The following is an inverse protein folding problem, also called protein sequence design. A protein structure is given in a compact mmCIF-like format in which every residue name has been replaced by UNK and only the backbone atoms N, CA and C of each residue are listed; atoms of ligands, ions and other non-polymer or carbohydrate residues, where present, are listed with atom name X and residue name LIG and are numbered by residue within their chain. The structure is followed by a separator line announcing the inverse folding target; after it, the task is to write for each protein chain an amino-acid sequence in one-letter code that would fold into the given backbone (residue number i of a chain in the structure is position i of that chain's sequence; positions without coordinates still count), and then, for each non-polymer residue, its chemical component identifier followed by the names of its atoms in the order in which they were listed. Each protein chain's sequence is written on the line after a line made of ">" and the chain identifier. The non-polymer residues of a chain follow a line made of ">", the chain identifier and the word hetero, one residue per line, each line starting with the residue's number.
data_IF_284109147177
#
_entry.id   IF_284109147177
#
_cell.length_a   1.000
_cell.length_b   1.000
_cell.length_c   1.000
_cell.angle_alpha   90.00
_cell.angle_beta   90.00
_cell.angle_gamma   90.00
#
_symmetry.space_group_name_H-M   'P 1'
#
loop_
_entity.id
_entity.type
_entity.pdbx_description
1 polymer ?
#
# COMPACT_ATOMS: atom_id res chain seq x y z
N UNK A 1 26.40 -36.23 51.74
CA UNK A 1 27.57 -35.95 50.26
C UNK A 1 27.15 -35.60 48.91
N UNK A 2 27.59 -34.82 48.54
CA UNK A 2 26.60 -34.48 47.33
C UNK A 2 28.17 -33.91 46.63
N UNK A 3 28.84 -35.07 46.09
CA UNK A 3 29.83 -34.51 45.24
C UNK A 3 29.57 -34.00 44.05
N UNK A 4 29.85 -32.79 43.17
CA UNK A 4 29.48 -32.02 42.04
C UNK A 4 31.08 -32.03 41.34
N UNK A 5 31.36 -33.29 40.70
CA UNK A 5 32.42 -33.33 40.07
C UNK A 5 32.42 -32.61 38.76
N UNK A 6 32.72 -31.61 38.46
CA UNK A 6 32.49 -30.53 37.31
C UNK A 6 34.12 -31.24 36.63
N UNK A 7 33.78 -32.11 35.02
CA UNK A 7 34.87 -32.38 34.28
C UNK A 7 35.36 -31.35 33.67
N UNK A 8 37.02 -31.35 33.81
CA UNK A 8 37.96 -30.24 33.64
C UNK A 8 38.03 -30.43 31.93
N UNK A 9 37.31 -29.12 31.25
CA UNK A 9 37.47 -28.84 29.95
C UNK A 9 38.65 -29.21 29.26
N UNK A 10 38.55 -29.93 28.08
CA UNK A 10 39.86 -30.43 27.24
C UNK A 10 40.33 -29.27 26.35
N UNK A 11 41.47 -29.01 25.84
CA UNK A 11 42.28 -28.14 24.66
C UNK A 11 41.26 -27.82 23.65
N UNK A 12 40.58 -29.21 23.25
CA UNK A 12 39.88 -29.64 22.23
C UNK A 12 38.73 -28.52 22.10
N UNK A 13 38.27 -28.23 23.33
CA UNK A 13 37.03 -27.70 23.27
C UNK A 13 37.26 -25.91 23.40
N UNK A 14 38.64 -25.68 23.27
CA UNK A 14 38.59 -24.51 22.26
C UNK A 14 38.30 -24.37 21.55
N UNK A 15 37.50 -23.20 20.82
CA UNK A 15 37.08 -22.56 19.15
C UNK A 15 38.87 -22.11 18.95
N UNK A 16 38.86 -22.97 17.64
CA UNK A 16 40.06 -22.39 16.60
C UNK A 16 39.83 -20.99 16.76
N UNK A 17 40.65 -19.79 17.12
CA UNK A 17 41.12 -18.75 16.92
C UNK A 17 41.02 -18.00 15.82
N UNK A 18 40.72 -18.56 14.52
CA UNK A 18 40.93 -18.12 13.34
C UNK A 18 39.66 -18.06 12.21
N UNK A 19 38.34 -18.36 12.95
CA UNK A 19 37.13 -18.12 12.23
C UNK A 19 36.83 -16.48 12.02
N UNK A 20 37.19 -15.87 11.43
CA UNK A 20 37.17 -14.37 11.53
C UNK A 20 35.41 -14.28 10.90
N UNK A 21 34.59 -13.68 11.70
CA UNK A 21 33.92 -13.15 11.84
C UNK A 21 33.67 -12.39 10.57
N UNK A 22 32.85 -11.97 9.90
CA UNK A 22 32.87 -11.03 8.33
C UNK A 22 33.13 -9.83 9.22
N UNK A 23 33.85 -9.85 8.34
CA UNK A 23 34.74 -8.00 8.69
C UNK A 23 33.57 -7.28 8.41
N UNK A 24 32.93 -6.18 9.11
CA UNK A 24 32.47 -4.91 9.26
C UNK A 24 32.83 -4.17 8.28
N UNK A 25 32.07 -3.95 6.95
CA UNK A 25 32.84 -2.98 6.19
C UNK A 25 33.22 -1.94 6.62
N UNK A 26 33.88 -1.21 6.70
CA UNK A 26 34.88 -0.05 6.80
C UNK A 26 33.81 0.68 6.67
N UNK A 27 33.78 1.97 7.51
CA UNK A 27 32.70 3.33 7.19
C UNK A 27 32.63 3.54 6.03
N UNK A 28 34.40 3.85 5.21
CA UNK A 28 33.98 4.52 4.15
C UNK A 28 33.85 3.66 2.91
N UNK A 29 33.27 2.03 2.86
CA UNK A 29 33.36 1.27 2.41
C UNK A 29 31.45 1.08 1.81
N UNK A 30 31.08 1.53 3.21
CA UNK A 30 29.69 1.15 3.35
C UNK A 30 29.18 2.80 2.70
N UNK A 31 29.36 4.07 2.80
CA UNK A 31 29.57 5.00 2.18
C UNK A 31 29.34 5.31 0.63
N UNK A 32 30.91 4.67 0.23
CA UNK A 32 31.09 4.57 -1.31
C UNK A 32 29.61 3.19 -2.03
N UNK A 33 29.10 2.66 -1.17
CA UNK A 33 28.23 1.45 -1.85
C UNK A 33 26.68 2.38 -1.58
N UNK A 34 26.49 3.04 -0.92
CA UNK A 34 25.79 3.80 -1.10
C UNK A 34 25.23 5.10 -2.15
N UNK A 35 26.39 5.17 -2.40
CA UNK A 35 26.59 6.03 -3.11
C UNK A 35 26.55 5.65 -4.77
N UNK A 36 26.68 4.33 -4.50
CA UNK A 36 26.60 3.32 -6.52
C UNK A 36 25.26 2.94 -6.49
N UNK A 37 24.49 2.80 -5.17
CA UNK A 37 23.22 2.31 -5.13
C UNK A 37 22.57 3.73 -5.91
N UNK A 38 22.88 4.93 -5.01
CA UNK A 38 21.90 6.46 -5.52
C UNK A 38 22.66 6.62 -7.21
N UNK A 39 23.25 6.39 -7.61
CA UNK A 39 24.19 6.27 -9.13
C UNK A 39 22.75 5.10 -9.62
N UNK A 40 23.03 4.13 -9.51
CA UNK A 40 22.11 2.98 -10.09
C UNK A 40 20.33 3.07 -9.92
N UNK A 41 20.09 3.68 -8.91
CA UNK A 41 18.61 4.25 -8.65
C UNK A 41 18.18 5.54 -9.71
N UNK A 42 18.90 6.38 -9.96
CA UNK A 42 19.10 7.31 -10.75
C UNK A 42 18.62 6.86 -12.10
N UNK A 43 19.52 5.71 -12.36
CA UNK A 43 19.83 5.61 -13.92
C UNK A 43 18.83 4.94 -14.10
N UNK A 44 18.72 3.59 -13.31
CA UNK A 44 17.04 3.11 -13.39
C UNK A 44 15.23 3.54 -13.52
N UNK A 45 15.55 4.73 -12.80
CA UNK A 45 14.44 5.84 -12.72
C UNK A 45 14.30 6.38 -14.66
N UNK A 46 15.44 6.52 -14.96
CA UNK A 46 15.53 7.50 -15.91
C UNK A 46 15.00 6.41 -16.79
N UNK A 47 14.97 5.52 -17.26
CA UNK A 47 14.40 4.40 -17.61
C UNK A 47 13.12 3.58 -17.37
N UNK A 48 12.80 3.58 -16.33
CA UNK A 48 11.70 3.31 -15.67
C UNK A 48 10.48 4.32 -16.07
N UNK A 49 10.95 5.56 -16.03
CA UNK A 49 9.66 6.76 -16.65
C UNK A 49 9.64 6.82 -18.33
N UNK A 50 10.65 6.78 -19.01
CA UNK A 50 10.79 5.78 -20.33
C UNK A 50 10.14 5.29 -20.37
N UNK A 51 9.70 3.66 -19.65
CA UNK A 51 9.06 2.79 -19.98
C UNK A 51 7.74 2.72 -19.65
N UNK A 52 7.27 3.11 -18.51
CA UNK A 52 6.15 3.32 -17.58
C UNK A 52 5.17 3.80 -19.13
N UNK A 53 5.78 4.44 -19.38
CA UNK A 53 4.63 5.44 -21.09
C UNK A 53 4.58 4.63 -22.33
N UNK A 54 4.88 3.24 -22.37
CA UNK A 54 4.80 2.07 -22.92
C UNK A 54 3.77 1.47 -23.03
N UNK A 55 3.25 0.57 -24.12
CA UNK A 55 1.62 -0.41 -23.63
C UNK A 55 3.18 -1.62 -22.54
N UNK A 56 4.14 -2.17 -22.89
CA UNK A 56 4.79 -2.89 -22.59
C UNK A 56 5.24 -3.04 -21.10
N UNK A 57 4.63 -2.26 -20.52
CA UNK A 57 4.86 -1.85 -19.39
C UNK A 57 3.34 -2.11 -18.33
N UNK A 58 3.50 -3.30 -17.29
CA UNK A 58 1.96 -3.43 -16.88
C UNK A 58 1.30 -2.35 -16.29
N UNK A 59 -0.05 -2.37 -16.26
CA UNK A 59 -0.72 -1.53 -15.72
C UNK A 59 -0.30 -0.64 -14.22
N UNK A 60 -0.17 -1.51 -13.46
CA UNK A 60 0.14 -0.95 -12.18
C UNK A 60 1.52 -0.03 -12.29
N UNK A 61 2.28 -0.29 -13.22
CA UNK A 61 3.61 0.82 -13.28
C UNK A 61 3.45 2.06 -14.17
N UNK A 62 2.46 1.76 -14.85
CA UNK A 62 1.50 3.22 -15.80
C UNK A 62 2.08 4.47 -15.05
N UNK A 63 2.15 5.48 -15.69
CA UNK A 63 2.79 6.85 -14.70
C UNK A 63 2.69 6.66 -13.26
N UNK A 64 3.67 5.56 -13.21
CA UNK A 64 4.43 5.18 -11.63
C UNK A 64 5.61 5.14 -11.91
N UNK A 65 6.73 5.87 -12.00
CA UNK A 65 8.07 5.61 -12.30
C UNK A 65 9.13 5.12 -11.51
N UNK A 66 8.53 5.56 -10.07
CA UNK A 66 8.90 5.31 -8.69
C UNK A 66 8.84 3.77 -8.09
N UNK A 67 7.56 3.47 -8.01
CA UNK A 67 7.47 2.32 -8.13
C UNK A 67 8.48 1.40 -9.40
N UNK A 68 8.23 1.79 -10.52
CA UNK A 68 8.86 1.12 -11.79
C UNK A 68 10.10 0.51 -11.23
N UNK A 69 11.32 1.70 -10.65
CA UNK A 69 12.41 2.04 -9.86
C UNK A 69 12.95 1.12 -9.33
N UNK A 70 11.93 1.10 -8.23
CA UNK A 70 11.88 0.22 -7.27
C UNK A 70 12.36 -1.45 -7.93
N UNK A 71 11.13 -1.82 -8.67
CA UNK A 71 10.97 -3.20 -9.04
C UNK A 71 11.90 -3.40 -10.14
N UNK A 72 12.49 -2.83 -10.82
CA UNK A 72 13.93 -2.95 -11.49
C UNK A 72 15.32 -3.13 -10.93
N UNK A 73 15.14 -2.17 -9.90
CA UNK A 73 17.04 -2.44 -9.27
C UNK A 73 16.24 -4.32 -8.32
N UNK A 74 15.35 -4.00 -7.54
CA UNK A 74 15.38 -5.42 -7.01
C UNK A 74 15.28 -6.35 -8.21
N UNK A 75 14.90 -6.28 -9.26
CA UNK A 75 14.97 -7.51 -10.38
C UNK A 75 16.62 -7.54 -10.57
N UNK A 76 17.71 -5.75 -11.11
CA UNK A 76 18.34 -6.63 -11.04
C UNK A 76 19.57 -7.30 -10.31
N UNK A 77 19.21 -7.10 -8.65
CA UNK A 77 19.67 -8.14 -7.92
C UNK A 77 19.56 -9.33 -7.68
N UNK A 78 18.30 -9.86 -8.23
CA UNK A 78 17.97 -11.60 -8.99
C UNK A 78 18.22 -11.14 -10.00
N UNK A 79 18.91 -10.57 -10.82
CA UNK A 79 19.74 -10.51 -12.42
C UNK A 79 18.66 -11.01 -13.44
N UNK A 80 17.42 -9.99 -13.38
CA UNK A 80 16.41 -9.49 -14.24
C UNK A 80 17.17 -8.30 -14.79
N UNK A 81 16.77 -8.72 -16.11
CA UNK A 81 17.16 -7.31 -16.98
C UNK A 81 15.66 -5.88 -16.67
N UNK A 82 15.64 -5.21 -17.02
CA UNK A 82 14.70 -3.95 -16.54
C UNK A 82 13.55 -4.56 -17.19
N UNK A 83 13.07 -4.84 -18.50
CA UNK A 83 12.37 -5.42 -19.29
C UNK A 83 11.88 -6.15 -18.00
N UNK A 84 12.12 -7.28 -17.74
CA UNK A 84 11.70 -8.44 -17.00
C UNK A 84 11.65 -8.14 -16.13
N UNK A 85 12.06 -7.35 -15.04
CA UNK A 85 11.98 -6.94 -13.90
C UNK A 85 10.40 -6.20 -13.54
N UNK A 86 10.08 -5.46 -14.66
CA UNK A 86 8.70 -4.65 -14.38
C UNK A 86 7.71 -5.66 -14.81
N UNK A 87 7.83 -6.74 -15.76
CA UNK A 87 6.85 -7.75 -16.15
C UNK A 87 6.66 -8.77 -14.85
N UNK A 88 7.77 -9.21 -14.35
CA UNK A 88 7.80 -10.51 -12.96
C UNK A 88 7.59 -10.02 -11.69
N UNK A 89 7.94 -8.76 -11.32
CA UNK A 89 8.01 -8.46 -10.32
C UNK A 89 6.49 -7.48 -9.86
N UNK A 90 5.84 -7.80 -8.77
CA UNK A 90 4.83 -7.03 -8.34
C UNK A 90 4.97 -6.61 -6.89
N UNK A 91 5.02 -5.18 -6.50
CA UNK A 91 4.57 -5.02 -4.91
C UNK A 91 2.70 -5.20 -4.33
N UNK A 92 3.02 -6.24 -3.61
CA UNK A 92 1.52 -6.51 -2.77
C UNK A 92 1.85 -6.23 -0.95
N UNK A 93 1.03 -5.18 -0.73
CA UNK A 93 0.77 -4.68 0.41
C UNK A 93 2.40 -4.20 0.97
N UNK A 94 3.16 -3.64 0.22
CA UNK A 94 4.47 -3.30 0.31
C UNK A 94 5.29 -4.20 0.52
N UNK A 95 4.97 -5.48 -0.12
CA UNK A 95 5.72 -6.50 -0.11
C UNK A 95 6.27 -7.01 -1.50
N UNK A 96 7.58 -7.24 -1.55
CA UNK A 96 8.05 -7.58 -3.45
C UNK A 96 7.41 -9.08 -3.35
N UNK A 97 7.31 -9.30 -4.38
CA UNK A 97 6.91 -10.50 -4.80
C UNK A 97 6.77 -10.98 -6.61
N UNK A 98 7.12 -12.00 -6.83
CA UNK A 98 7.54 -12.47 -8.35
C UNK A 98 6.38 -13.82 -8.49
N UNK A 99 6.30 -14.05 -9.58
CA UNK A 99 5.77 -15.35 -10.47
C UNK A 99 5.79 -16.24 -9.97
N UNK A 100 5.60 -17.64 -9.61
CA UNK A 100 6.61 -18.79 -9.08
C UNK A 100 6.94 -19.31 -10.54
N UNK A 101 6.38 -19.19 -12.03
CA UNK A 101 7.33 -19.63 -12.84
C UNK A 101 8.57 -19.09 -13.14
N UNK A 102 8.34 -17.71 -12.35
CA UNK A 102 9.52 -16.62 -12.37
C UNK A 102 10.36 -17.34 -11.37
N UNK A 103 10.51 -17.97 -10.55
CA UNK A 103 10.89 -18.45 -9.68
C UNK A 103 11.77 -19.39 -10.09
N UNK A 104 11.01 -20.56 -10.84
CA UNK A 104 11.63 -21.36 -11.85
C UNK A 104 12.59 -21.38 -12.51
N UNK A 105 11.90 -20.20 -13.20
CA UNK A 105 13.38 -19.82 -14.24
C UNK A 105 14.15 -19.58 -13.61
N UNK A 106 14.74 -18.57 -13.02
CA UNK A 106 15.63 -18.20 -11.84
C UNK A 106 16.90 -19.10 -11.27
N UNK A 107 15.94 -20.15 -10.76
CA UNK A 107 16.46 -21.45 -10.53
C UNK A 107 17.06 -22.47 -11.41
N UNK A 108 16.60 -22.31 -12.45
CA UNK A 108 16.85 -23.16 -13.95
C UNK A 108 18.22 -22.08 -14.61
N UNK A 109 18.15 -20.70 -14.83
CA UNK A 109 19.46 -20.12 -15.17
C UNK A 109 20.18 -20.21 -14.04
N UNK A 110 20.43 -20.88 -13.00
CA UNK A 110 21.27 -20.74 -12.17
C UNK A 110 22.09 -22.67 -11.91
N UNK A 111 21.71 -22.99 -13.02
CA UNK A 111 22.00 -24.69 -13.60
C UNK A 111 21.42 -25.31 -12.20
N UNK A 112 19.98 -24.95 -11.31
CA UNK A 112 19.33 -25.86 -10.81
C UNK A 112 18.02 -26.57 -11.64
N UNK A 113 17.58 -28.00 -11.21
CA UNK A 113 17.04 -28.39 -11.83
C UNK A 113 15.37 -28.51 -11.04
N UNK A 114 14.48 -28.22 -12.12
CA UNK A 114 13.12 -28.19 -11.51
C UNK A 114 12.32 -28.76 -12.46
N UNK A 115 11.09 -29.72 -11.81
CA UNK A 115 10.30 -30.56 -12.79
C UNK A 115 9.21 -31.20 -11.98
N UNK A 116 8.00 -31.08 -13.03
CA UNK A 116 6.94 -31.61 -12.48
C UNK A 116 7.04 -32.99 -12.23
N UNK A 117 6.66 -33.62 -11.52
CA UNK A 117 6.18 -35.28 -11.21
C UNK A 117 5.01 -35.77 -11.38
N UNK A 118 4.17 -34.76 -11.15
CA UNK A 118 2.59 -34.88 -11.14
C UNK A 118 1.85 -34.10 -10.80
N UNK A 119 1.24 -33.73 -12.52
CA UNK A 119 0.18 -32.93 -12.52
C UNK A 119 -1.44 -33.44 -12.37
N UNK A 120 -2.61 -32.66 -11.90
CA UNK A 120 -3.86 -33.29 -11.48
C UNK A 120 -4.51 -32.24 -11.22
N UNK A 121 -5.97 -32.14 -11.62
CA UNK A 121 -6.99 -31.16 -11.00
C UNK A 121 -6.92 -31.46 -9.41
N UNK A 122 -6.78 -32.87 -9.14
CA UNK A 122 -6.35 -32.99 -7.16
C UNK A 122 -5.24 -32.48 -6.74
N UNK A 123 -4.08 -32.44 -7.59
CA UNK A 123 -3.00 -32.60 -6.45
C UNK A 123 -1.48 -32.80 -7.98
N UNK A 124 -1.03 -31.80 -7.85
CA UNK A 124 0.53 -31.09 -8.26
C UNK A 124 1.57 -31.38 -7.40
N UNK A 125 2.68 -32.24 -7.87
CA UNK A 125 3.91 -32.38 -7.20
C UNK A 125 5.00 -31.90 -8.00
N UNK A 126 5.75 -30.91 -7.37
CA UNK A 126 6.99 -30.50 -8.05
C UNK A 126 8.20 -31.05 -7.42
N UNK A 127 9.25 -31.01 -8.02
CA UNK A 127 10.55 -31.63 -7.55
C UNK A 127 11.78 -30.55 -7.95
N UNK A 128 12.60 -30.40 -7.35
CA UNK A 128 13.96 -29.74 -7.54
C UNK A 128 15.10 -30.10 -7.03
N UNK A 129 16.42 -30.52 -7.67
CA UNK A 129 17.79 -30.73 -7.29
C UNK A 129 18.92 -29.19 -7.72
N UNK A 130 19.53 -29.06 -6.46
CA UNK A 130 20.44 -27.78 -6.81
C UNK A 130 21.62 -28.59 -7.60
N UNK A 131 22.17 -27.99 -8.66
CA UNK A 131 23.10 -28.01 -9.44
C UNK A 131 24.23 -28.89 -9.12
N UNK A 132 24.60 -28.99 -7.53
CA UNK A 132 25.45 -29.58 -6.95
C UNK A 132 25.59 -30.51 -5.61
N UNK A 133 24.53 -30.78 -5.45
CA UNK A 133 23.78 -31.45 -4.52
C UNK A 133 22.80 -32.52 -5.30
N UNK A 134 23.09 -34.25 -4.66
CA UNK A 134 22.42 -35.30 -4.88
C UNK A 134 21.11 -35.10 -4.26
N UNK A 135 20.43 -34.25 -3.03
CA UNK A 135 19.50 -33.96 -2.34
C UNK A 135 18.63 -33.51 -3.43
N UNK A 136 17.21 -34.02 -3.23
CA UNK A 136 16.33 -33.49 -3.88
C UNK A 136 15.26 -33.15 -3.04
N UNK A 137 14.22 -32.34 -3.61
CA UNK A 137 13.16 -31.97 -2.19
C UNK A 137 11.75 -32.28 -3.21
N UNK A 138 10.90 -32.46 -2.73
CA UNK A 138 9.66 -32.36 -3.24
C UNK A 138 8.47 -31.55 -2.42
N UNK A 139 7.63 -31.27 -3.22
CA UNK A 139 6.35 -30.68 -2.97
C UNK A 139 5.27 -31.02 -3.20
N UNK A 140 4.17 -31.93 -2.28
CA UNK A 140 2.97 -31.94 -2.97
C UNK A 140 2.03 -30.72 -2.26
N UNK A 141 1.34 -30.62 -2.81
CA UNK A 141 0.15 -29.66 -3.16
C UNK A 141 -1.21 -30.38 -3.57
N UNK A 142 -2.10 -30.75 -2.60
CA UNK A 142 -3.51 -30.44 -2.75
C UNK A 142 -4.78 -29.95 -2.79
N UNK A 143 -5.77 -30.12 -3.55
CA UNK A 143 -7.12 -29.25 -3.63
C UNK A 143 -7.27 -29.50 -2.43
N UNK A 144 -7.24 -30.29 -1.52
CA UNK A 144 -7.70 -30.64 -0.17
C UNK A 144 -7.25 -29.30 0.70
N UNK A 145 -5.76 -29.52 0.85
CA UNK A 145 -5.10 -28.97 1.44
C UNK A 145 -4.87 -27.14 1.52
N UNK A 146 -5.48 -26.87 -0.03
CA UNK A 146 -5.85 -25.16 -0.93
C UNK A 146 -7.09 -24.95 0.17
N UNK A 147 -8.19 -25.83 0.03
CA UNK A 147 -9.26 -25.23 0.89
C UNK A 147 -9.20 -25.18 2.08
N UNK A 148 -8.21 -25.93 2.57
CA UNK A 148 -8.06 -25.61 4.28
C UNK A 148 -7.07 -24.46 4.40
N UNK A 149 -6.37 -24.02 3.33
CA UNK A 149 -5.64 -23.12 3.55
C UNK A 149 -6.60 -21.25 3.19
N UNK A 150 -8.01 -22.35 2.81
CA UNK A 150 -8.64 -21.08 2.27
C UNK A 150 -8.63 -20.45 1.38
N UNK A 151 -7.55 -20.72 0.35
CA UNK A 151 -7.26 -20.48 -1.07
C UNK A 151 -8.72 -20.54 -2.02
N UNK A 152 -8.83 -21.66 -1.92
CA UNK A 152 -10.43 -22.18 -2.83
C UNK A 152 -11.53 -21.58 -2.60
N UNK A 153 -11.82 -20.67 -3.21
CA UNK A 153 -13.19 -20.32 -3.22
C UNK A 153 -14.36 -21.06 -2.44
N UNK A 154 -15.50 -20.87 -1.81
CA UNK A 154 -16.20 -21.72 -0.92
C UNK A 154 -17.49 -21.15 -1.48
N UNK A 155 -18.75 -21.98 -1.52
CA UNK A 155 -19.95 -21.44 -2.05
C UNK A 155 -20.65 -21.27 -0.65
N UNK A 156 -21.40 -20.34 -0.65
CA UNK A 156 -22.19 -19.95 0.48
C UNK A 156 -23.60 -20.47 0.33
N UNK A 157 -24.14 -21.45 1.20
CA UNK A 157 -25.16 -22.68 1.76
C UNK A 157 -26.63 -22.27 1.30
N UNK A 158 -26.82 -20.37 2.27
CA UNK A 158 -28.13 -20.16 2.33
C UNK A 158 -28.05 -18.84 0.83
N UNK A 159 -27.17 -18.71 0.06
CA UNK A 159 -27.40 -17.72 -1.00
C UNK A 159 -26.74 -18.29 -2.62
N UNK A 160 -26.48 -19.62 -2.76
CA UNK A 160 -25.94 -20.66 -4.08
C UNK A 160 -25.17 -19.75 -5.21
N UNK A 161 -24.33 -18.68 -3.94
CA UNK A 161 -23.47 -17.82 -4.77
C UNK A 161 -22.34 -17.98 -3.95
N UNK A 162 -20.63 -18.04 -4.68
CA UNK A 162 -19.85 -17.98 -3.76
C UNK A 162 -19.81 -16.96 -2.54
N UNK A 163 -19.11 -17.33 -1.79
CA UNK A 163 -19.11 -16.63 -0.35
C UNK A 163 -18.23 -15.42 -0.88
N UNK A 164 -18.60 -14.19 -0.27
CA UNK A 164 -17.90 -12.88 -0.17
C UNK A 164 -17.54 -12.50 1.25
N UNK A 165 -16.94 -11.98 2.00
CA UNK A 165 -16.44 -11.24 2.92
C UNK A 165 -17.70 -9.97 2.46
N UNK A 166 -17.52 -9.53 4.79
CA UNK A 166 -18.38 -8.07 4.62
C UNK A 166 -18.05 -6.96 3.50
N UNK A 167 -17.09 -6.78 2.91
CA UNK A 167 -16.72 -6.04 2.04
C UNK A 167 -17.43 -6.53 0.36
N UNK A 168 -18.02 -7.26 0.34
CA UNK A 168 -18.32 -8.12 -0.68
C UNK A 168 -17.40 -8.24 -2.24
N UNK A 169 -16.20 -8.84 -1.32
CA UNK A 169 -15.07 -9.36 -1.86
C UNK A 169 -15.32 -10.78 -1.82
N UNK A 170 -14.74 -11.26 -3.05
CA UNK A 170 -14.60 -13.15 -3.11
C UNK A 170 -13.36 -13.31 -2.19
N UNK A 171 -14.31 -14.68 -1.23
CA UNK A 171 -13.46 -15.11 -0.48
C UNK A 171 -12.89 -16.46 -1.08
N UNK A 172 -11.18 -16.21 -1.08
CA UNK A 172 -10.63 -17.01 -2.06
C UNK A 172 -10.13 -16.49 -3.66
N UNK A 173 -9.80 -17.69 -4.50
CA UNK A 173 -9.69 -17.28 -6.02
C UNK A 173 -10.39 -17.91 -7.08
N UNK A 174 -10.94 -17.65 -7.48
CA UNK A 174 -11.97 -18.37 -8.68
C UNK A 174 -11.20 -19.05 -9.25
N UNK A 175 -9.39 -18.92 -9.70
CA UNK A 175 -8.76 -19.41 -10.82
C UNK A 175 -8.13 -20.70 -10.13
N UNK A 176 -8.52 -21.69 -9.28
CA UNK A 176 -8.91 -22.81 -8.18
C UNK A 176 -9.63 -23.42 -8.43
N UNK A 177 -10.78 -22.86 -9.59
CA UNK A 177 -12.28 -23.80 -9.79
C UNK A 177 -12.08 -23.35 -11.48
N UNK A 178 -11.10 -22.47 -11.93
CA UNK A 178 -11.19 -22.44 -13.56
C UNK A 178 -10.06 -23.06 -14.17
N UNK A 179 -8.98 -23.48 -13.84
CA UNK A 179 -7.59 -23.96 -13.29
C UNK A 179 -6.87 -24.02 -12.46
N UNK A 180 -7.02 -25.83 -11.66
CA UNK A 180 -6.52 -25.60 -10.58
C UNK A 180 -5.24 -26.11 -10.53
N UNK A 181 -4.99 -26.87 -11.41
CA UNK A 181 -3.67 -27.55 -11.92
C UNK A 181 -2.37 -26.23 -12.04
N UNK A 182 -2.95 -25.29 -12.60
CA UNK A 182 -1.75 -23.94 -12.69
C UNK A 182 -1.60 -23.60 -10.91
N UNK A 183 -2.69 -23.22 -10.83
CA UNK A 183 -2.45 -22.96 -9.36
C UNK A 183 -1.96 -23.83 -8.38
N UNK A 184 -1.82 -25.31 -7.95
CA UNK A 184 -1.60 -25.88 -7.44
C UNK A 184 0.21 -25.50 -7.44
N UNK A 185 0.19 -25.91 -8.91
CA UNK A 185 1.36 -26.10 -9.33
C UNK A 185 2.44 -24.63 -8.70
N UNK A 186 2.13 -23.58 -9.05
CA UNK A 186 2.16 -22.73 -7.99
C UNK A 186 2.63 -22.73 -7.30
N UNK A 187 1.81 -23.61 -6.02
CA UNK A 187 2.41 -23.58 -4.80
C UNK A 187 3.22 -24.63 -4.64
N UNK A 188 3.60 -25.71 -5.29
CA UNK A 188 4.47 -26.84 -4.86
C UNK A 188 5.39 -26.25 -5.33
N UNK A 189 5.17 -25.51 -6.86
CA UNK A 189 6.99 -25.00 -7.53
C UNK A 189 7.29 -24.39 -6.25
N UNK A 190 6.26 -23.04 -5.54
CA UNK A 190 6.92 -21.75 -4.73
C UNK A 190 7.62 -22.52 -3.45
N UNK A 191 7.30 -23.42 -3.11
CA UNK A 191 7.34 -24.41 -1.73
C UNK A 191 8.99 -24.75 -2.10
N UNK A 192 8.86 -25.65 -3.05
CA UNK A 192 10.41 -26.30 -3.13
C UNK A 192 11.41 -25.25 -3.35
N UNK A 193 11.32 -24.19 -4.50
CA UNK A 193 12.34 -23.22 -4.87
C UNK A 193 12.36 -22.56 -3.54
N UNK A 194 11.72 -22.33 -2.48
CA UNK A 194 12.00 -21.84 -1.28
C UNK A 194 12.96 -22.69 -0.34
N UNK A 195 12.81 -23.93 -0.22
CA UNK A 195 13.54 -25.02 0.60
C UNK A 195 14.99 -25.55 -0.39
N UNK A 196 15.20 -25.86 -1.72
CA UNK A 196 16.02 -25.49 -2.03
C UNK A 196 16.89 -24.99 -2.46
N UNK A 197 16.75 -23.82 -2.54
CA UNK A 197 17.41 -22.51 -2.76
C UNK A 197 17.01 -21.12 -2.65
N UNK A 198 17.06 -21.01 -1.29
CA UNK A 198 16.61 -19.83 -0.60
C UNK A 198 17.41 -18.12 -1.03
N UNK A 199 18.68 -18.73 -1.15
CA UNK A 199 19.80 -18.01 -1.37
C UNK A 199 19.77 -17.35 -2.96
N UNK A 200 19.38 -18.02 -4.00
CA UNK A 200 18.62 -17.23 -4.84
C UNK A 200 17.92 -16.50 -5.33
N UNK A 201 16.55 -16.56 -4.62
CA UNK A 201 15.36 -15.82 -4.49
C UNK A 201 15.82 -14.81 -3.79
N UNK A 202 16.98 -14.39 -2.40
CA UNK A 202 17.37 -13.65 -1.81
C UNK A 202 16.37 -12.75 -0.96
N UNK A 203 15.99 -13.83 -0.61
CA UNK A 203 14.37 -13.73 0.93
C UNK A 203 13.16 -13.51 0.45
N UNK A 204 13.18 -13.29 -0.94
CA UNK A 204 11.58 -13.40 -1.37
C UNK A 204 10.90 -14.35 -0.63
N UNK A 205 9.75 -14.47 0.15
CA UNK A 205 9.48 -15.15 0.89
C UNK A 205 8.03 -15.71 0.25
N UNK A 206 7.78 -15.06 -0.71
CA UNK A 206 6.08 -14.90 -1.17
C UNK A 206 5.83 -15.07 -2.87
N UNK A 207 5.43 -15.63 -3.46
CA UNK A 207 4.89 -15.77 -4.50
C UNK A 207 3.30 -14.31 -4.69
N UNK A 208 3.64 -13.85 -5.75
CA UNK A 208 2.45 -13.18 -6.20
C UNK A 208 1.10 -13.71 -6.25
N UNK A 209 0.94 -15.42 -6.62
CA UNK A 209 -0.44 -15.86 -6.45
C UNK A 209 -0.27 -16.34 -4.83
N UNK A 210 0.63 -16.06 -3.86
CA UNK A 210 0.18 -16.64 -2.40
C UNK A 210 -0.36 -14.80 -1.83
N UNK A 211 0.95 -13.67 -2.17
CA UNK A 211 0.59 -12.80 -1.65
C UNK A 211 -0.81 -12.30 -1.99
N UNK A 212 -1.68 -12.29 -3.21
CA UNK A 212 -2.73 -11.88 -3.76
C UNK A 212 -3.92 -12.96 -2.43
N UNK A 213 -3.52 -14.04 -2.07
CA UNK A 213 -4.24 -14.87 -1.06
C UNK A 213 -4.15 -14.78 0.40
N UNK A 214 -3.46 -14.49 0.91
CA UNK A 214 -2.75 -14.64 2.16
C UNK A 214 -3.42 -13.71 3.21
N UNK A 215 -3.16 -12.21 2.28
CA UNK A 215 -3.46 -11.28 3.13
C UNK A 215 -4.84 -10.57 2.25
N UNK A 216 -5.69 -10.86 2.63
CA UNK A 216 -6.96 -9.61 1.57
C UNK A 216 -6.73 -8.63 2.86
N UNK A 217 -6.51 -7.72 2.68
CA UNK A 217 -6.16 -6.34 2.68
C UNK A 217 -5.68 -5.45 4.43
N UNK A 218 -4.63 -4.63 4.27
CA UNK A 218 -4.23 -3.79 5.75
C UNK A 218 -5.97 -3.44 6.82
N UNK A 219 -6.29 -4.34 7.94
CA UNK A 219 -6.35 -3.37 9.04
C UNK A 219 -5.93 -2.16 9.37
N UNK A 220 -6.84 -0.99 8.82
CA UNK A 220 -6.43 0.68 9.20
C UNK A 220 -7.00 0.50 10.41
N UNK A 221 -5.56 0.40 11.29
CA UNK A 221 -5.79 0.79 12.69
C UNK A 221 -5.14 1.90 12.62
N UNK A 222 -6.47 2.72 13.22
CA UNK A 222 -6.45 4.19 13.26
C UNK A 222 -5.99 4.52 14.49
N UNK A 223 -5.11 4.89 14.92
CA UNK A 223 -4.34 5.46 15.70
C UNK A 223 -5.34 6.73 15.78
N UNK A 224 -5.80 6.54 17.49
CA UNK A 224 -6.67 7.51 18.14
C UNK A 224 -5.61 7.79 18.32
N UNK A 225 -4.87 9.19 18.83
CA UNK A 225 -4.25 9.77 19.44
C UNK A 225 -4.86 10.80 21.14
N UNK A 226 -4.73 9.62 21.76
CA UNK A 226 -5.20 9.86 22.77
C UNK A 226 -4.60 10.88 23.74
N UNK A 227 -4.78 12.39 23.31
CA UNK A 227 -4.19 13.43 24.13
C UNK A 227 -4.65 13.89 25.62
N UNK A 228 -4.02 12.75 26.30
CA UNK A 228 -4.35 12.82 28.12
C UNK A 228 -3.55 14.07 28.21
N UNK A 229 -4.49 15.25 28.30
CA UNK A 229 -3.88 16.32 28.99
C UNK A 229 -3.66 16.02 30.21
N UNK A 230 -2.21 16.05 30.28
CA UNK A 230 -1.26 16.46 31.47
C UNK A 230 0.14 15.91 31.83
N UNK A 231 0.97 17.34 32.37
CA UNK A 231 2.38 17.37 32.33
C UNK A 231 3.38 16.88 31.60
N UNK A 232 3.97 17.32 30.35
CA UNK A 232 5.21 17.48 29.69
C UNK A 232 6.11 17.64 30.80
N UNK A 233 7.49 17.07 30.73
CA UNK A 233 8.74 17.04 31.36
C UNK A 233 9.24 16.26 32.74
N UNK A 234 10.42 16.74 33.64
CA UNK A 234 10.35 16.14 34.44
C UNK A 234 9.44 15.94 35.57
N UNK A 235 8.57 16.97 35.28
CA UNK A 235 7.60 16.57 36.62
C UNK A 235 6.07 15.03 36.23
N UNK A 236 6.41 14.95 35.21
CA UNK A 236 5.82 13.75 34.61
C UNK A 236 6.24 12.19 35.05
N UNK A 237 7.87 12.19 35.06
CA UNK A 237 8.39 11.41 35.34
C UNK A 237 8.72 11.45 36.62
N UNK A 238 8.76 12.34 37.71
CA UNK A 238 8.73 12.07 38.96
C UNK A 238 7.77 11.34 39.67
N UNK A 239 6.19 11.77 38.86
CA UNK A 239 5.17 11.04 39.35
C UNK A 239 5.14 9.42 38.65
N UNK A 240 5.72 9.19 37.86
CA UNK A 240 6.29 7.81 37.23
C UNK A 240 7.15 7.10 37.98
N UNK A 241 7.93 7.59 39.55
CA UNK A 241 9.10 7.10 39.43
C UNK A 241 8.86 7.44 41.56
N UNK A 242 7.44 7.73 41.69
CA UNK A 242 7.20 7.59 43.25
C UNK A 242 7.86 8.26 44.03
N UNK A 243 8.44 9.47 43.77
CA UNK A 243 9.27 10.32 44.90
C UNK A 243 9.07 11.57 45.29
N UNK A 244 8.20 10.93 46.61
CA UNK A 244 7.76 11.77 47.56
C UNK A 244 8.74 12.74 48.32
N UNK A 245 9.09 13.90 48.00
CA UNK A 245 9.59 15.26 48.76
C UNK A 245 8.64 16.10 49.27
N UNK A 246 8.99 15.74 50.50
CA UNK A 246 8.07 16.80 51.53
C UNK A 246 8.75 18.25 51.27
N UNK A 247 7.82 19.42 51.44
CA UNK A 247 7.97 20.64 52.51
C UNK A 247 6.68 21.57 52.11
N UNK A 248 6.21 21.91 53.01
CA UNK A 248 5.20 22.77 53.46
C UNK A 248 5.43 24.58 52.96
N UNK A 249 4.01 24.86 52.28
CA UNK A 249 3.54 26.04 52.68
C UNK A 249 2.00 26.36 51.93
N UNK A 250 1.29 27.17 52.80
CA UNK A 250 -0.09 27.09 53.30
C UNK A 250 -0.45 28.83 52.45
N UNK A 251 -1.16 28.67 52.24
CA UNK A 251 -2.28 29.95 51.51
C UNK A 251 -3.45 28.90 51.24
N UNK A 252 -5.06 29.60 51.61
CA UNK A 252 -6.35 29.43 51.15
C UNK A 252 -7.05 30.89 51.34
N UNK A 253 -8.05 31.03 51.18
CA UNK A 253 -8.58 30.60 49.83
C UNK A 253 -9.34 31.82 49.13
N UNK A 254 -9.84 31.44 47.65
CA UNK A 254 -11.56 32.05 46.87
C UNK A 254 -11.42 33.65 47.04
N UNK A 255 -12.40 33.57 45.48
CA UNK A 255 -13.53 32.41 44.92
C UNK A 255 -14.01 32.64 43.66
N UNK A 256 -13.95 31.53 43.03
CA UNK A 256 -15.47 31.63 41.85
C UNK A 256 -14.90 31.83 40.32
N UNK A 257 -15.38 31.20 39.31
CA UNK A 257 -16.48 30.76 38.84
C UNK A 257 -16.29 29.50 37.84
N UNK A 258 -17.61 28.51 37.85
CA UNK A 258 -18.34 27.46 37.02
C UNK A 258 -17.89 27.87 35.86
N UNK A 259 -17.72 26.44 35.40
CA UNK A 259 -17.96 25.35 34.90
C UNK A 259 -19.42 25.09 33.64
N UNK A 260 -19.42 24.90 32.72
CA UNK A 260 -19.74 23.84 32.23
C UNK A 260 -19.94 22.76 31.45
N UNK A 261 -19.92 21.33 31.77
CA UNK A 261 -19.47 19.98 30.69
C UNK A 261 -20.61 19.78 29.81
N UNK A 262 -20.18 19.01 28.63
CA UNK A 262 -20.93 18.03 28.28
C UNK A 262 -20.39 17.30 27.59
N UNK A 263 -19.95 15.63 27.67
CA UNK A 263 -19.94 14.72 26.67
C UNK A 263 -20.80 13.92 26.53
N UNK A 264 -21.18 13.42 25.20
CA UNK A 264 -22.26 12.18 24.87
C UNK A 264 -21.91 11.66 23.42
N UNK A 265 -21.05 10.57 24.09
CA UNK A 265 -20.49 9.40 22.85
C UNK A 265 -22.04 8.33 22.81
N UNK A 266 -21.83 7.74 21.67
CA UNK A 266 -22.86 6.31 21.95
C UNK A 266 -23.99 6.49 21.02
N UNK A 267 -24.58 5.23 20.35
CA UNK A 267 -23.69 4.04 19.46
C UNK A 267 -24.89 3.76 18.30
N UNK A 268 -24.12 2.83 17.33
CA UNK A 268 -25.18 1.93 16.15
C UNK A 268 -26.14 1.57 16.53
N UNK A 269 -27.31 1.82 15.53
CA UNK A 269 -27.69 0.18 14.70
C UNK A 269 -28.83 0.67 13.94
N UNK A 270 -28.60 -0.19 12.75
CA UNK A 270 -30.00 -0.16 11.41
C UNK A 270 -31.69 -0.21 11.98
N UNK A 271 -32.49 0.37 11.46
CA UNK A 271 -34.01 -0.41 9.90
C UNK A 271 -34.21 0.70 9.59
N UNK A 272 -34.92 0.20 7.93
CA UNK A 272 -35.83 0.62 7.68
C UNK A 272 -36.23 1.97 6.92
N UNK A 273 -36.61 1.93 5.59
CA UNK A 273 -37.75 2.60 4.69
C UNK A 273 -38.37 3.89 4.40
N UNK A 274 -37.84 4.50 3.69
CA UNK A 274 -38.25 6.13 2.57
C UNK A 274 -37.96 6.97 2.96
N UNK A 275 -38.36 8.40 2.37
CA UNK A 275 -38.00 8.71 0.63
C UNK A 275 -36.58 9.21 0.82
N UNK A 276 -35.74 8.95 -0.82
CA UNK A 276 -35.05 9.22 -0.52
C UNK A 276 -34.47 10.98 -0.91
N UNK A 277 -33.85 11.34 0.11
CA UNK A 277 -32.76 12.73 0.20
C UNK A 277 -31.72 12.58 -0.93
N UNK A 278 -31.57 13.33 -2.25
CA UNK A 278 -30.26 13.43 -2.81
C UNK A 278 -28.91 13.68 -1.86
N UNK A 279 -28.13 13.06 -2.01
CA UNK A 279 -26.83 12.71 -1.21
C UNK A 279 -26.29 14.39 -1.25
N UNK A 280 -25.82 14.53 -0.58
CA UNK A 280 -25.02 16.14 -0.46
C UNK A 280 -23.84 15.86 -0.79
N UNK A 281 -23.07 17.07 -1.79
CA UNK A 281 -22.03 17.34 -2.32
C UNK A 281 -21.16 16.85 -1.48
N UNK A 282 -20.05 16.14 -2.33
CA UNK A 282 -18.78 15.32 -2.31
C UNK A 282 -17.97 16.17 -1.92
N UNK A 283 -16.78 16.09 -0.94
CA UNK A 283 -15.46 17.10 -0.39
C UNK A 283 -14.48 17.26 -1.61
N UNK A 284 -14.36 16.78 -2.61
CA UNK A 284 -13.45 16.89 -4.35
C UNK A 284 -14.74 17.95 -5.01
N UNK A 285 -16.00 17.80 -4.75
CA UNK A 285 -16.66 19.18 -5.91
C UNK A 285 -16.99 20.04 -4.97
N UNK A 286 -16.95 20.44 -3.65
CA UNK A 286 -16.78 21.52 -2.59
C UNK A 286 -15.48 21.91 -2.85
N UNK A 287 -14.53 21.34 -3.00
CA UNK A 287 -13.02 21.90 -3.40
C UNK A 287 -12.92 22.97 -5.09
N UNK A 288 -13.22 21.90 -5.47
CA UNK A 288 -13.49 22.28 -7.40
C UNK A 288 -14.24 23.90 -7.45
N UNK A 289 -15.52 23.12 -6.64
CA UNK A 289 -16.41 24.94 -6.72
C UNK A 289 -15.67 26.15 -5.97
N UNK A 290 -15.17 25.92 -4.61
CA UNK A 290 -14.35 26.76 -4.01
C UNK A 290 -12.73 27.42 -5.10
N UNK A 291 -12.30 26.79 -5.17
CA UNK A 291 -11.63 27.32 -6.65
C UNK A 291 -12.02 28.15 -7.68
N UNK A 292 -13.07 27.27 -8.35
CA UNK A 292 -13.88 28.28 -9.66
C UNK A 292 -14.47 29.33 -9.17
N UNK A 293 -15.29 29.78 -8.17
CA UNK A 293 -15.38 30.76 -7.90
C UNK A 293 -14.41 31.69 -7.26
N UNK A 294 -13.16 31.43 -6.67
CA UNK A 294 -12.07 32.35 -6.27
C UNK A 294 -12.19 32.70 -7.73
N UNK A 295 -12.01 32.26 -8.74
CA UNK A 295 -11.09 32.65 -10.29
C UNK A 295 -12.17 33.56 -10.80
N UNK A 296 -13.71 33.41 -10.72
CA UNK A 296 -14.71 34.19 -11.05
C UNK A 296 -14.40 35.31 -10.43
N UNK A 297 -13.55 35.94 -9.12
CA UNK A 297 -13.56 37.23 -8.55
C UNK A 297 -14.58 37.51 -7.49
N UNK A 298 -15.14 36.35 -7.23
CA UNK A 298 -16.24 36.59 -5.85
C UNK A 298 -15.30 36.35 -4.38
N UNK A 299 -14.97 37.53 -4.24
CA UNK A 299 -13.76 37.69 -2.45
C UNK A 299 -14.48 37.04 -1.72
N UNK A 300 -15.81 37.58 -1.26
CA UNK A 300 -16.48 37.10 0.27
C UNK A 300 -17.30 36.05 0.09
N UNK A 301 -17.35 35.23 1.24
CA UNK A 301 -18.25 34.49 1.39
C UNK A 301 -19.53 34.76 1.13
N UNK A 302 -20.28 35.81 1.52
CA UNK A 302 -21.92 36.14 1.49
C UNK A 302 -21.84 36.46 0.11
N UNK A 303 -20.95 37.11 -0.88
CA UNK A 303 -21.38 37.06 -2.37
C UNK A 303 -20.97 36.05 -3.01
N UNK A 304 -20.83 35.11 -2.34
CA UNK A 304 -20.92 33.47 -3.00
C UNK A 304 -22.21 32.66 -2.38
N UNK A 305 -22.63 33.10 -1.77
CA UNK A 305 -24.04 32.80 -1.12
C UNK A 305 -24.98 33.50 -2.13
N UNK A 306 -25.05 34.55 -1.80
CA UNK A 306 -26.05 35.47 -2.65
C UNK A 306 -25.74 34.98 -4.22
N UNK A 307 -24.77 34.41 -4.84
CA UNK A 307 -24.63 33.95 -6.34
C UNK A 307 -25.22 32.61 -6.33
N UNK A 308 -24.84 31.71 -5.28
CA UNK A 308 -25.49 30.74 -4.96
C UNK A 308 -27.11 30.77 -5.01
N UNK A 309 -27.74 31.45 -4.00
CA UNK A 309 -29.38 31.97 -4.03
C UNK A 309 -29.85 32.17 -5.59
N UNK A 310 -29.16 33.45 -6.27
CA UNK A 310 -29.18 33.66 -7.97
C UNK A 310 -29.49 32.71 -8.80
N UNK A 311 -28.89 31.53 -8.33
CA UNK A 311 -28.32 30.57 -9.48
C UNK A 311 -29.88 29.45 -9.14
N UNK A 312 -29.72 28.91 -7.77
CA UNK A 312 -30.81 27.92 -7.58
C UNK A 312 -32.36 28.13 -6.65
N UNK A 313 -32.21 29.66 -6.77
CA UNK A 313 -33.46 30.01 -6.42
C UNK A 313 -34.48 29.78 -4.76
N UNK A 314 -33.16 29.47 -3.84
CA UNK A 314 -33.12 29.00 -2.56
C UNK A 314 -32.11 29.79 -1.64
N UNK A 315 -32.38 29.61 -0.32
CA UNK A 315 -31.63 30.29 0.27
C UNK A 315 -30.45 29.40 0.94
N UNK A 316 -29.23 29.58 1.38
CA UNK A 316 -28.17 28.82 1.86
C UNK A 316 -27.47 29.41 3.11
N UNK A 317 -27.55 28.51 3.80
CA UNK A 317 -26.91 29.06 5.19
C UNK A 317 -25.25 28.94 4.71
N UNK A 318 -25.41 27.53 4.16
CA UNK A 318 -23.38 27.23 3.73
C UNK A 318 -23.87 26.24 2.51
N UNK A 319 -22.17 26.21 1.73
CA UNK A 319 -21.98 26.05 0.58
C UNK A 319 -22.29 24.57 0.55
N UNK A 320 -22.26 23.23 2.14
CA UNK A 320 -22.80 22.48 1.98
C UNK A 320 -23.98 22.12 2.24
N UNK A 321 -24.71 22.42 1.92
CA UNK A 321 -25.99 22.13 1.85
C UNK A 321 -26.36 22.12 0.11
N UNK A 322 -25.20 22.03 -0.29
CA UNK A 322 -25.45 21.58 -1.92
C UNK A 322 -25.33 20.44 -2.34
N UNK A 323 -26.71 19.70 -3.26
CA UNK A 323 -26.67 18.37 -3.44
C UNK A 323 -25.65 18.21 -4.40
N UNK A 324 -25.04 16.80 -4.82
CA UNK A 324 -24.17 15.98 -5.65
C UNK A 324 -24.18 16.36 -7.34
N UNK A 325 -25.65 16.90 -7.27
CA UNK A 325 -26.61 17.34 -9.04
C UNK A 325 -26.66 18.86 -9.28
N UNK A 326 -26.67 19.26 -7.99
CA UNK A 326 -26.78 21.39 -8.35
C UNK A 326 -25.54 21.15 -8.21
N UNK A 327 -24.09 21.12 -7.29
CA UNK A 327 -23.17 20.92 -7.12
C UNK A 327 -22.27 20.17 -8.44
N UNK A 328 -22.45 19.36 -9.18
CA UNK A 328 -22.18 19.18 -10.28
C UNK A 328 -22.71 19.84 -11.79
N UNK A 329 -23.72 20.55 -11.80
CA UNK A 329 -24.45 21.38 -12.96
C UNK A 329 -23.68 22.87 -12.72
N UNK A 330 -23.08 23.08 -11.22
CA UNK A 330 -22.91 24.67 -11.06
C UNK A 330 -21.30 24.49 -11.60
N UNK A 331 -20.68 23.36 -11.52
CA UNK A 331 -19.05 23.35 -12.01
C UNK A 331 -19.38 23.12 -13.47
N UNK A 332 -20.05 22.64 -14.43
CA UNK A 332 -19.83 22.52 -15.64
C UNK A 332 -20.54 23.93 -16.21
N UNK A 333 -21.39 24.52 -15.65
CA UNK A 333 -21.86 26.48 -16.29
C UNK A 333 -20.55 26.92 -15.73
N UNK A 334 -19.92 27.34 -14.40
CA UNK A 334 -18.71 27.96 -14.32
C UNK A 334 -17.03 27.42 -15.42
N UNK A 335 -16.96 26.40 -15.64
CA UNK A 335 -16.20 25.84 -16.52
C UNK A 335 -16.32 26.35 -18.12
N UNK A 336 -17.86 26.32 -18.30
CA UNK A 336 -18.15 26.88 -19.39
C UNK A 336 -18.34 28.43 -20.02
N UNK A 337 -18.16 29.05 -18.75
CA UNK A 337 -18.03 30.72 -18.87
C UNK A 337 -16.86 30.83 -18.46
N UNK A 338 -16.01 30.29 -17.90
CA UNK A 338 -14.29 30.51 -18.14
C UNK A 338 -14.06 30.05 -19.07
N UNK A 339 -14.38 29.20 -19.67
CA UNK A 339 -13.94 28.60 -21.20
C UNK A 339 -14.61 29.56 -22.23
N UNK A 340 -15.24 30.42 -22.21
CA UNK A 340 -16.44 31.58 -22.94
C UNK A 340 -15.14 32.99 -23.19
N UNK A 341 -15.21 33.34 -21.10
CA UNK A 341 -13.89 34.64 -21.39
C UNK A 341 -12.79 34.27 -21.49
N UNK A 342 -11.92 32.90 -21.54
CA UNK A 342 -10.28 32.68 -22.49
C UNK A 342 -10.69 32.85 -23.99
N UNK A 343 -11.86 32.04 -24.41
CA UNK A 343 -11.80 32.24 -26.06
C UNK A 343 -12.32 34.73 -26.47
N UNK A 344 -12.90 35.08 -25.64
CA UNK A 344 -12.84 36.38 -25.95
C UNK A 344 -11.26 37.32 -25.47
N UNK A 345 -10.82 37.09 -24.81
CA UNK A 345 -9.47 37.43 -24.51
C UNK A 345 -8.27 36.78 -25.19
N UNK A 346 -8.26 36.03 -26.70
CA UNK A 346 -7.81 35.47 -27.55
C UNK A 346 -8.17 36.04 -29.10
N UNK A 347 -9.09 36.94 -29.17
CA UNK A 347 -9.71 37.66 -30.27
C UNK A 347 -8.39 38.86 -30.65
N UNK A 348 -7.93 39.21 -31.75
CA UNK A 348 -6.75 40.27 -31.79
C UNK A 348 -7.57 41.60 -31.97
N UNK A 349 -7.33 42.75 -31.07
CA UNK A 349 -8.29 43.97 -31.25
C UNK A 349 -7.88 44.09 -33.01
N UNK A 350 -8.78 44.60 -33.84
CA UNK A 350 -8.66 44.94 -35.38
C UNK A 350 -8.38 46.43 -35.31
N UNK A 351 -6.72 46.77 -35.93
CA UNK A 351 -6.25 48.14 -35.52
C UNK A 351 -7.46 49.08 -36.15
N UNK A 352 -7.31 50.51 -36.09
CA UNK A 352 -8.62 51.08 -36.81
C UNK A 352 -7.47 51.69 -38.59
N UNK A 353 -8.15 51.73 -39.45
CA UNK A 353 -7.28 51.53 -40.60
C UNK A 353 -7.31 53.51 -40.41
N UNK A 354 -6.39 53.48 -40.96
CA UNK A 354 -6.00 55.03 -41.46
C UNK A 354 -6.43 55.22 -42.58
N UNK A 355 -7.39 55.97 -42.77
CA UNK A 355 -7.93 56.71 -44.33
C UNK A 355 -6.99 57.28 -44.88
N UNK A 356 -6.23 57.46 -45.87
CA UNK A 356 -5.74 58.28 -46.96
C UNK A 356 -6.93 57.95 -48.06
N UNK A 357 -7.50 59.38 -48.31
CA UNK A 357 -7.30 59.51 -49.87
C UNK A 357 -8.39 60.84 -49.56
N UNK A 358 -7.30 62.12 -50.74
CA UNK A 358 -7.88 63.69 -51.47
C UNK A 358 -7.35 64.72 -50.50
#
# INVERSE_FOLDING_TARGET
>A
MTSNEVAPLSEADILPAGASLPRTPDSSTAVAQLMQHAEAMNVAYELADKMCRTALVPAIYRSKPDDATAAILYGAELGLNPIQSLQQIFVVHGMPAIYARTMVALMKSKGHKVWTVESSDESVTVAAQRENESHVEESTWTIERAVQAGYVPTVDERTGKLATNANGKLIGNEKYLKDPQAMLYAKAASEVCRKIAPDVLLGIAYTREELELEYPEPVRAKAERVTAGAKRGMAGLADSLGVCAASDSSVEPEPAQVSDSDQGVSVDRAADSAPTADPLCTRAQQQKLAILLDNEKVGDRQAKLDYLEGQFGRKFASSKELTKVEASRLIEFLEEAQAADGAKAEQPQEAPAEGGDA
#
